data_IF_328756716944
#
_entry.id   IF_328756716944
#
_cell.length_a   1.000
_cell.length_b   1.000
_cell.length_c   1.000
_cell.angle_alpha   90.00
_cell.angle_beta   90.00
_cell.angle_gamma   90.00
#
_symmetry.space_group_name_H-M   'P 1'
#
loop_
_entity.id
_entity.type
_entity.pdbx_description
1 polymer ?
#
# COMPACT_ATOMS: atom_id res chain seq x y z
N UNK A 1 82.81 15.08 -6.66
CA UNK A 1 83.12 15.56 -4.96
C UNK A 1 82.02 15.25 -4.34
N UNK A 2 81.13 14.49 -3.62
CA UNK A 2 81.09 14.39 -2.11
C UNK A 2 80.77 15.44 -1.12
N UNK A 3 80.08 15.38 0.08
CA UNK A 3 79.13 14.34 0.64
C UNK A 3 78.45 14.65 1.32
N UNK A 4 77.34 13.67 1.61
CA UNK A 4 76.28 13.77 2.47
C UNK A 4 76.75 14.28 3.56
N UNK A 5 75.17 14.46 4.68
CA UNK A 5 74.94 14.24 6.00
C UNK A 5 73.91 15.01 5.92
N UNK A 6 73.31 13.64 6.90
CA UNK A 6 71.48 13.77 6.91
C UNK A 6 71.50 14.07 8.81
N UNK A 7 70.88 14.92 9.43
CA UNK A 7 70.35 14.53 10.98
C UNK A 7 69.26 15.13 11.23
N UNK A 8 68.02 14.42 11.65
CA UNK A 8 67.04 14.43 12.74
C UNK A 8 65.95 15.31 12.82
N UNK A 9 64.65 15.21 12.70
CA UNK A 9 63.85 15.10 13.07
C UNK A 9 63.04 16.13 14.38
N UNK A 10 62.11 16.60 14.67
CA UNK A 10 61.16 17.11 15.39
C UNK A 10 59.82 16.54 14.33
N UNK A 11 58.52 16.08 14.99
CA UNK A 11 57.81 15.42 16.11
C UNK A 11 56.71 16.22 16.03
N UNK A 12 55.60 15.73 15.56
CA UNK A 12 54.39 15.64 16.35
C UNK A 12 53.53 15.08 16.03
N UNK A 13 52.40 14.30 16.48
CA UNK A 13 51.67 13.07 16.20
C UNK A 13 49.94 13.69 15.49
N UNK A 14 49.70 12.65 14.84
CA UNK A 14 48.40 12.99 14.35
C UNK A 14 47.73 11.76 13.96
N UNK A 15 47.01 10.98 14.85
CA UNK A 15 46.14 9.44 14.37
C UNK A 15 45.70 9.52 13.04
N UNK A 16 45.95 8.17 12.88
CA UNK A 16 44.78 7.58 11.31
C UNK A 16 43.98 7.05 11.51
N UNK A 17 42.43 7.22 11.47
CA UNK A 17 41.22 6.17 10.98
C UNK A 17 40.83 6.71 9.47
N UNK A 18 41.37 6.09 8.52
CA UNK A 18 40.65 5.87 7.66
C UNK A 18 39.67 4.70 7.47
N UNK A 19 38.51 4.45 6.73
CA UNK A 19 37.31 4.01 6.56
C UNK A 19 37.93 3.01 5.52
N UNK A 20 37.59 1.81 5.56
CA UNK A 20 37.81 0.98 4.46
C UNK A 20 36.18 1.02 3.58
N UNK A 21 36.43 1.90 2.42
CA UNK A 21 35.31 1.57 1.15
C UNK A 21 35.55 -0.08 0.63
N UNK A 22 34.95 -1.37 0.62
CA UNK A 22 35.02 -2.21 0.19
C UNK A 22 34.35 -2.40 -1.03
N UNK A 23 35.40 -1.99 -2.34
CA UNK A 23 35.04 -2.29 -3.47
C UNK A 23 35.21 -3.67 -4.13
N UNK A 24 33.74 -3.83 -4.08
CA UNK A 24 33.78 -5.69 -4.55
C UNK A 24 34.70 -5.51 -5.98
N UNK A 25 35.60 -6.17 -6.57
CA UNK A 25 36.53 -6.45 -7.12
C UNK A 25 35.33 -7.94 -8.07
N UNK A 26 35.05 -7.67 -9.70
CA UNK A 26 34.70 -8.45 -10.36
C UNK A 26 35.83 -9.59 -10.62
N UNK A 27 35.08 -10.83 -10.39
CA UNK A 27 35.88 -12.31 -10.23
C UNK A 27 35.58 -12.69 -12.07
N UNK A 28 36.08 -12.72 -12.57
CA UNK A 28 36.03 -13.45 -14.45
C UNK A 28 37.05 -14.83 -14.21
N UNK A 29 35.47 -16.01 -13.85
CA UNK A 29 36.40 -16.73 -14.80
C UNK A 29 35.53 -17.74 -15.98
N UNK A 30 36.80 -17.93 -16.83
CA UNK A 30 36.68 -17.99 -18.36
C UNK A 30 36.72 -19.80 -18.69
N UNK A 31 35.83 -20.63 -19.49
CA UNK A 31 35.76 -21.71 -20.13
C UNK A 31 35.56 -23.05 -19.29
N UNK A 32 34.92 -24.25 -18.95
CA UNK A 32 33.80 -24.72 -20.57
C UNK A 32 33.61 -25.62 -20.22
N UNK A 33 31.78 -25.55 -20.47
CA UNK A 33 31.15 -26.80 -20.75
C UNK A 33 30.26 -26.52 -21.20
N UNK A 34 29.75 -26.55 -22.60
CA UNK A 34 28.74 -26.63 -23.03
C UNK A 34 27.69 -27.61 -22.99
N UNK A 35 27.39 -27.64 -22.23
CA UNK A 35 26.32 -29.29 -21.90
C UNK A 35 25.24 -28.67 -20.97
N UNK A 36 24.36 -28.43 -21.81
CA UNK A 36 22.21 -28.40 -21.39
C UNK A 36 22.21 -27.77 -20.33
N UNK A 37 21.61 -26.42 -19.79
CA UNK A 37 21.35 -25.55 -18.84
C UNK A 37 20.15 -25.14 -19.23
N UNK A 38 18.58 -25.99 -19.69
CA UNK A 38 17.53 -25.18 -19.61
C UNK A 38 17.19 -25.24 -18.19
N UNK A 39 17.69 -24.84 -17.31
CA UNK A 39 17.00 -24.48 -16.04
C UNK A 39 15.76 -24.01 -16.12
N UNK A 40 15.15 -24.97 -16.00
CA UNK A 40 13.36 -24.90 -15.59
C UNK A 40 13.35 -24.16 -14.68
N UNK A 41 12.21 -22.82 -15.12
CA UNK A 41 11.98 -21.80 -13.99
C UNK A 41 10.90 -23.00 -12.92
N UNK A 42 11.76 -22.82 -11.40
CA UNK A 42 10.90 -23.56 -10.36
C UNK A 42 9.35 -22.94 -10.30
N UNK A 43 8.57 -23.68 -10.66
CA UNK A 43 7.32 -23.34 -10.25
C UNK A 43 6.79 -23.43 -8.97
N UNK A 44 7.30 -22.76 -7.53
CA UNK A 44 7.18 -22.57 -6.23
C UNK A 44 6.04 -22.70 -6.00
N UNK A 45 4.88 -22.24 -6.53
CA UNK A 45 3.69 -22.29 -6.46
C UNK A 45 3.11 -23.78 -6.07
N UNK A 46 3.77 -24.45 -7.04
CA UNK A 46 2.89 -25.96 -7.76
C UNK A 46 3.65 -26.86 -6.76
N UNK A 47 5.48 -26.51 -5.80
CA UNK A 47 5.47 -27.06 -4.65
C UNK A 47 5.30 -26.90 -3.76
N UNK A 48 5.03 -25.74 -2.84
CA UNK A 48 3.79 -25.74 -2.07
C UNK A 48 2.63 -26.27 -1.76
N UNK A 49 1.69 -26.03 -2.98
CA UNK A 49 0.36 -26.69 -3.82
C UNK A 49 0.38 -28.04 -3.48
N UNK A 50 1.29 -28.38 -3.87
CA UNK A 50 1.63 -30.08 -3.26
C UNK A 50 2.67 -30.40 -1.67
N UNK A 51 2.66 -29.66 -1.04
CA UNK A 51 3.67 -29.72 0.08
C UNK A 51 2.44 -30.33 1.13
N UNK A 52 2.88 -31.32 1.72
CA UNK A 52 2.27 -31.90 3.02
C UNK A 52 2.78 -31.19 3.91
N UNK A 53 3.32 -31.81 4.77
CA UNK A 53 3.86 -31.93 5.89
C UNK A 53 4.73 -30.34 6.33
N UNK A 54 5.28 -30.23 5.29
CA UNK A 54 6.18 -28.92 4.88
C UNK A 54 5.38 -27.58 4.40
N UNK A 55 4.32 -27.87 4.07
CA UNK A 55 2.93 -26.61 3.64
C UNK A 55 3.41 -24.90 4.40
N UNK A 56 3.24 -25.21 5.79
CA UNK A 56 3.62 -23.89 6.87
C UNK A 56 4.99 -23.64 6.22
N UNK A 57 5.89 -24.21 6.28
CA UNK A 57 7.31 -23.81 6.09
C UNK A 57 7.91 -23.11 4.76
N UNK A 58 7.02 -23.46 3.72
CA UNK A 58 7.29 -23.69 2.27
C UNK A 58 6.46 -22.17 1.83
N UNK A 59 5.04 -21.43 2.54
CA UNK A 59 3.99 -20.73 2.56
C UNK A 59 4.88 -19.08 3.39
N UNK A 60 5.72 -19.64 4.68
CA UNK A 60 6.72 -18.59 5.12
C UNK A 60 7.57 -18.07 4.29
N UNK A 61 8.31 -19.01 3.60
CA UNK A 61 9.29 -18.87 2.65
C UNK A 61 9.06 -17.79 1.91
N UNK A 62 7.53 -18.07 0.75
CA UNK A 62 7.11 -17.50 0.10
C UNK A 62 6.48 -16.58 0.51
N UNK A 63 6.57 -15.92 1.65
CA UNK A 63 6.15 -15.03 2.12
C UNK A 63 7.56 -13.68 2.31
N UNK A 64 8.01 -14.51 2.56
CA UNK A 64 9.57 -13.64 2.97
C UNK A 64 10.45 -13.19 1.56
N UNK A 65 10.41 -13.80 0.78
CA UNK A 65 10.80 -14.03 -0.60
C UNK A 65 10.52 -12.54 -0.91
N UNK A 66 9.05 -12.72 -1.62
CA UNK A 66 8.20 -11.93 -1.72
C UNK A 66 8.06 -10.40 -1.01
N UNK A 67 8.36 -10.24 0.67
CA UNK A 67 8.47 -9.02 1.08
C UNK A 67 9.95 -8.78 0.91
N UNK A 68 10.97 -9.34 0.22
CA UNK A 68 12.19 -8.80 -0.19
C UNK A 68 11.99 -8.79 -1.92
N UNK A 69 11.13 -9.07 -2.47
CA UNK A 69 11.37 -8.89 -3.92
C UNK A 69 10.62 -7.22 -4.01
N UNK A 70 9.17 -7.37 -3.38
CA UNK A 70 8.68 -5.88 -3.19
C UNK A 70 9.42 -5.00 -2.70
N UNK A 71 9.78 -5.54 -1.71
CA UNK A 71 10.90 -4.15 -0.91
C UNK A 71 11.85 -3.48 -1.81
N UNK A 72 12.81 -4.68 -2.97
CA UNK A 72 13.54 -3.61 -3.97
C UNK A 72 13.01 -3.09 -4.35
N UNK A 73 11.60 -3.34 -5.00
CA UNK A 73 11.00 -2.66 -5.83
C UNK A 73 10.34 -1.01 -5.25
N UNK A 74 10.34 -1.38 -4.18
CA UNK A 74 9.96 0.10 -3.09
C UNK A 74 11.21 0.73 -2.87
N UNK A 75 12.31 0.22 -2.65
CA UNK A 75 13.44 0.88 -2.20
C UNK A 75 13.98 1.61 -3.80
N UNK A 76 13.91 1.19 -5.07
CA UNK A 76 14.42 1.71 -6.43
C UNK A 76 13.06 3.11 -6.34
N UNK A 77 11.79 3.82 -5.44
CA UNK A 77 11.13 4.36 -5.98
C UNK A 77 11.73 6.16 -5.49
N UNK A 78 12.11 6.93 -6.47
CA UNK A 78 12.83 8.42 -5.93
C UNK A 78 11.92 9.31 -5.45
N UNK A 79 11.77 10.48 -4.88
CA UNK A 79 11.15 11.42 -4.02
C UNK A 79 10.11 11.92 -5.57
N UNK A 80 10.82 12.29 -6.57
CA UNK A 80 10.63 13.23 -7.53
C UNK A 80 9.38 12.02 -8.95
N UNK A 81 9.59 11.32 -8.51
CA UNK A 81 8.72 10.08 -8.87
C UNK A 81 7.20 10.63 -8.40
N UNK A 82 7.11 11.01 -7.11
CA UNK A 82 5.82 11.44 -6.54
C UNK A 82 5.89 12.59 -6.58
N UNK A 83 6.46 13.59 -6.82
CA UNK A 83 5.88 15.21 -6.64
C UNK A 83 4.89 15.33 -8.03
N UNK A 84 4.45 16.73 -8.00
CA UNK A 84 3.78 16.99 -8.85
C UNK A 84 2.75 16.46 -10.21
N UNK A 85 2.64 15.24 -9.11
CA UNK A 85 1.78 13.56 -9.59
C UNK A 85 1.97 13.49 -11.22
N UNK A 86 3.71 12.96 -11.01
CA UNK A 86 3.88 12.44 -11.96
C UNK A 86 3.65 11.53 -12.19
N UNK A 87 3.47 10.33 -11.54
CA UNK A 87 3.17 9.01 -11.88
C UNK A 87 1.45 8.83 -12.65
N UNK A 88 0.94 10.41 -12.88
CA UNK A 88 -0.37 10.38 -13.40
C UNK A 88 -0.38 11.19 -14.61
N UNK A 89 0.84 11.63 -14.88
CA UNK A 89 0.66 12.21 -16.17
C UNK A 89 1.36 11.39 -17.08
N UNK A 90 0.55 12.11 -18.93
CA UNK A 90 0.88 11.32 -19.79
C UNK A 90 2.27 10.54 -20.55
N UNK A 91 3.32 11.19 -19.40
CA UNK A 91 4.85 10.35 -19.89
C UNK A 91 5.31 9.80 -18.50
N UNK A 92 4.34 9.29 -17.57
CA UNK A 92 4.57 8.74 -16.32
C UNK A 92 5.62 7.37 -16.01
N UNK A 93 5.65 6.55 -17.85
CA UNK A 93 6.28 5.99 -17.30
C UNK A 93 7.71 6.17 -17.63
N UNK A 94 7.94 7.51 -18.08
CA UNK A 94 9.09 8.23 -17.87
C UNK A 94 9.47 8.69 -16.72
N UNK A 95 8.65 9.33 -16.12
CA UNK A 95 9.09 10.35 -15.05
C UNK A 95 8.70 9.49 -13.41
N UNK A 96 7.97 8.55 -13.73
CA UNK A 96 7.60 7.72 -12.21
C UNK A 96 7.57 6.37 -12.44
N UNK A 97 8.53 5.44 -13.61
CA UNK A 97 9.41 4.54 -13.89
C UNK A 97 9.05 3.48 -12.72
N UNK A 98 9.66 3.62 -11.53
CA UNK A 98 9.60 2.89 -10.56
C UNK A 98 8.40 2.27 -9.78
N UNK A 99 7.31 3.66 -9.60
CA UNK A 99 5.97 3.51 -9.19
C UNK A 99 5.32 2.61 -10.30
N UNK A 100 5.50 3.23 -11.44
CA UNK A 100 4.97 1.86 -12.37
C UNK A 100 5.09 1.05 -12.77
N UNK A 101 6.22 0.42 -12.18
CA UNK A 101 6.88 -0.80 -11.81
C UNK A 101 6.08 -1.77 -10.63
N UNK A 102 5.87 -1.01 -9.58
CA UNK A 102 5.28 -1.19 -8.46
C UNK A 102 3.61 -1.45 -8.62
N UNK A 103 2.81 -0.35 -9.75
CA UNK A 103 1.38 -0.90 -9.91
C UNK A 103 1.29 -1.84 -11.14
N UNK A 104 2.41 -2.34 -11.71
CA UNK A 104 2.28 -3.19 -12.91
C UNK A 104 2.57 -4.32 -12.18
N UNK A 105 3.02 -4.89 -11.08
CA UNK A 105 3.74 -5.85 -10.28
C UNK A 105 2.56 -6.01 -9.51
N UNK A 106 1.43 -5.27 -8.63
CA UNK A 106 0.48 -5.09 -8.18
C UNK A 106 -1.03 -6.11 -8.90
N UNK A 107 -0.70 -5.55 -9.73
CA UNK A 107 -1.77 -5.81 -10.91
C UNK A 107 -1.78 -7.37 -11.57
N UNK A 108 -0.14 -7.63 -11.62
CA UNK A 108 0.26 -8.85 -11.93
C UNK A 108 0.30 -9.85 -10.76
N UNK A 109 0.62 -9.67 -9.52
CA UNK A 109 0.68 -10.73 -8.36
C UNK A 109 -1.22 -11.10 -8.48
N UNK A 110 -1.89 -9.84 -8.76
CA UNK A 110 -3.47 -10.13 -8.68
C UNK A 110 -4.28 -10.85 -8.93
N UNK A 111 -3.73 -10.62 -10.70
CA UNK A 111 -4.11 -11.53 -11.63
C UNK A 111 -3.44 -12.65 -11.30
N UNK A 112 -2.59 -12.95 -11.11
CA UNK A 112 -1.71 -14.61 -10.50
C UNK A 112 -2.71 -15.29 -9.58
N UNK A 113 -2.65 -14.32 -8.45
CA UNK A 113 -3.54 -15.09 -7.34
C UNK A 113 -4.67 -15.57 -7.71
N UNK A 114 -5.35 -14.88 -8.55
CA UNK A 114 -6.75 -14.81 -9.06
C UNK A 114 -6.94 -16.54 -10.01
N UNK A 115 -5.95 -16.27 -11.14
CA UNK A 115 -5.58 -17.27 -11.84
C UNK A 115 -5.13 -18.63 -11.31
N UNK A 116 -4.58 -18.99 -10.60
CA UNK A 116 -4.19 -19.54 -9.32
C UNK A 116 -5.70 -20.56 -8.55
N UNK A 117 -6.21 -19.69 -8.23
CA UNK A 117 -7.45 -20.37 -7.46
C UNK A 117 -8.96 -20.70 -8.71
N UNK A 118 -8.64 -20.18 -9.31
CA UNK A 118 -9.63 -20.49 -11.16
C UNK A 118 -9.54 -21.95 -12.34
N UNK A 119 -7.92 -21.94 -11.75
CA UNK A 119 -7.57 -22.69 -12.72
C UNK A 119 -7.81 -24.34 -12.57
N UNK A 120 -8.15 -24.57 -11.48
CA UNK A 120 -8.68 -25.78 -10.63
C UNK A 120 -9.87 -26.11 -11.08
N UNK A 121 -10.20 -27.38 -11.37
CA UNK A 121 -11.65 -27.89 -11.95
C UNK A 121 -12.11 -28.66 -10.24
N UNK A 122 -11.47 -29.05 -9.66
CA UNK A 122 -11.82 -29.52 -8.55
C UNK A 122 -12.03 -28.76 -7.30
N UNK A 123 -13.20 -29.05 -6.97
CA UNK A 123 -13.46 -28.22 -5.85
C UNK A 123 -12.95 -28.23 -4.03
N UNK A 124 -12.36 -29.70 -4.04
CA UNK A 124 -11.00 -29.45 -3.38
C UNK A 124 -10.20 -28.80 -3.42
N UNK A 125 -9.19 -28.62 -4.54
CA UNK A 125 -8.31 -28.27 -4.97
C UNK A 125 -8.39 -26.63 -4.89
N UNK A 126 -9.30 -26.12 -5.69
CA UNK A 126 -9.95 -24.65 -5.12
C UNK A 126 -9.97 -24.04 -4.09
N UNK A 127 -10.64 -24.81 -3.31
CA UNK A 127 -10.75 -24.84 -1.35
C UNK A 127 -8.96 -24.62 -0.86
N UNK A 128 -7.89 -25.74 -1.14
CA UNK A 128 -7.13 -26.13 -1.08
C UNK A 128 -5.99 -24.29 -1.36
N UNK A 129 -6.21 -23.87 -2.74
CA UNK A 129 -5.54 -22.71 -3.23
C UNK A 129 -6.35 -21.33 -2.45
N UNK A 130 -7.64 -21.23 -2.16
CA UNK A 130 -8.01 -20.09 -1.56
C UNK A 130 -7.35 -20.54 -0.11
N UNK A 131 -7.53 -21.24 0.30
CA UNK A 131 -7.50 -21.09 1.99
C UNK A 131 -5.41 -20.63 2.31
N UNK A 132 -4.65 -21.55 1.29
CA UNK A 132 -3.41 -21.19 1.19
C UNK A 132 -3.08 -19.55 0.53
N UNK A 133 -3.84 -18.64 -0.20
CA UNK A 133 -3.73 -17.40 -0.18
C UNK A 133 -3.98 -16.52 1.06
N UNK A 134 -5.01 -17.25 1.34
CA UNK A 134 -5.64 -16.71 2.70
C UNK A 134 -4.19 -16.69 3.90
N UNK A 135 -3.70 -17.85 3.75
CA UNK A 135 -2.66 -17.96 4.88
C UNK A 135 -1.45 -17.14 3.90
N UNK A 136 -1.13 -17.45 3.10
CA UNK A 136 -0.39 -16.08 2.60
C UNK A 136 -0.57 -14.43 2.79
N UNK A 137 -1.59 -13.94 2.91
CA UNK A 137 -1.71 -12.47 2.80
C UNK A 137 -1.73 -12.36 4.38
N UNK A 138 -1.97 -13.15 5.51
CA UNK A 138 -2.03 -13.51 6.97
C UNK A 138 -0.30 -13.40 7.13
N UNK A 139 0.57 -13.93 6.37
CA UNK A 139 1.69 -14.13 6.31
C UNK A 139 2.42 -13.09 5.99
N UNK A 140 2.45 -12.15 5.03
CA UNK A 140 2.63 -11.20 4.29
C UNK A 140 2.35 -9.45 5.51
N UNK A 141 1.17 -9.81 6.01
CA UNK A 141 0.99 -8.95 6.60
C UNK A 141 1.73 -8.84 8.10
N UNK A 142 1.81 -9.98 8.52
CA UNK A 142 2.82 -10.42 9.83
C UNK A 142 3.90 -9.58 10.01
N UNK A 143 4.20 -9.99 8.37
CA UNK A 143 5.98 -9.39 8.36
C UNK A 143 6.04 -7.71 7.23
N UNK A 144 4.65 -7.22 7.95
CA UNK A 144 4.45 -5.51 7.04
C UNK A 144 4.90 -5.95 6.04
N UNK A 145 4.58 -6.35 5.04
CA UNK A 145 4.44 -6.23 3.95
C UNK A 145 3.31 -6.08 3.47
N UNK A 146 2.56 -5.01 3.39
CA UNK A 146 0.92 -4.45 3.41
C UNK A 146 0.30 -4.63 1.93
N UNK A 147 1.48 -4.46 1.21
CA UNK A 147 1.75 -4.39 -0.40
C UNK A 147 0.73 -5.81 -0.79
N UNK A 148 1.72 -6.80 -0.56
CA UNK A 148 1.55 -8.44 -1.02
C UNK A 148 -0.10 -9.16 -0.38
N UNK A 149 -0.16 -8.05 0.93
CA UNK A 149 -1.77 -8.67 2.00
C UNK A 149 -2.58 -8.14 0.71
N UNK A 150 -2.61 -7.14 0.53
CA UNK A 150 -3.79 -6.21 -0.07
C UNK A 150 -4.03 -6.45 -1.56
N UNK A 151 -2.65 -7.39 -2.45
CA UNK A 151 -2.85 -7.84 -3.50
C UNK A 151 -3.56 -9.13 -3.69
N UNK A 152 -2.90 -9.75 -2.37
CA UNK A 152 -4.15 -11.02 -2.46
C UNK A 152 -5.79 -10.50 -1.92
N UNK A 153 -6.06 -9.83 -0.77
CA UNK A 153 -7.35 -9.69 -0.33
C UNK A 153 -8.02 -8.77 -1.46
N UNK A 154 -7.01 -8.24 -2.37
CA UNK A 154 -7.78 -7.48 -3.84
C UNK A 154 -8.35 -8.77 -4.56
N UNK A 155 -7.21 -9.63 -5.27
CA UNK A 155 -7.16 -10.59 -6.13
C UNK A 155 -8.60 -11.48 -5.48
N UNK A 156 -8.72 -11.90 -4.21
CA UNK A 156 -9.87 -12.78 -3.71
C UNK A 156 -11.10 -11.77 -3.19
N UNK A 157 -11.19 -10.84 -3.27
CA UNK A 157 -12.74 -10.15 -3.86
C UNK A 157 -12.99 -9.95 -5.34
N UNK A 158 -11.83 -10.09 -6.23
CA UNK A 158 -12.37 -9.74 -7.77
C UNK A 158 -13.25 -10.50 -8.21
N UNK A 159 -14.20 -9.92 -9.16
CA UNK A 159 -15.53 -10.25 -9.89
C UNK A 159 -15.05 -12.30 -9.79
N UNK A 160 -14.15 -12.82 -10.28
CA UNK A 160 -14.01 -14.35 -10.67
C UNK A 160 -13.79 -15.24 -9.79
N UNK A 161 -13.10 -14.64 -8.65
CA UNK A 161 -12.70 -15.42 -7.33
C UNK A 161 -14.21 -15.36 -6.53
N UNK A 162 -14.62 -14.45 -6.46
CA UNK A 162 -15.76 -13.52 -5.18
C UNK A 162 -16.64 -14.22 -5.55
N UNK A 163 -17.52 -14.80 -7.09
CA UNK A 163 -18.25 -15.49 -7.58
C UNK A 163 -17.92 -17.10 -7.12
N UNK A 164 -17.10 -17.83 -6.53
CA UNK A 164 -17.06 -18.85 -6.76
C UNK A 164 -17.53 -19.74 -5.37
N UNK A 165 -18.98 -19.24 -5.21
CA UNK A 165 -19.80 -19.51 -4.01
C UNK A 165 -19.90 -20.88 -3.61
N UNK A 166 -19.56 -22.02 -4.28
CA UNK A 166 -19.43 -23.60 -3.73
C UNK A 166 -18.05 -23.28 -3.07
N UNK A 167 -17.49 -22.76 -3.52
CA UNK A 167 -15.54 -22.69 -3.09
C UNK A 167 -15.72 -22.47 -2.11
N UNK A 168 -15.94 -21.09 -1.46
CA UNK A 168 -16.33 -19.83 -0.14
C UNK A 168 -17.27 -21.02 0.55
N UNK A 169 -17.94 -21.14 0.07
CA UNK A 169 -19.00 -22.18 1.18
C UNK A 169 -18.63 -23.38 2.02
N UNK A 170 -17.77 -23.85 1.05
CA UNK A 170 -16.84 -25.54 1.57
C UNK A 170 -15.20 -25.24 2.13
N UNK A 171 -14.76 -23.64 2.29
CA UNK A 171 -13.97 -23.09 3.35
C UNK A 171 -13.96 -23.31 4.79
N UNK A 172 -12.93 -23.92 5.51
CA UNK A 172 -13.11 -24.41 6.58
C UNK A 172 -13.58 -22.72 7.54
N UNK A 173 -14.49 -22.96 8.47
CA UNK A 173 -14.52 -21.52 9.41
C UNK A 173 -13.38 -20.88 9.77
N UNK A 174 -12.51 -21.04 10.06
CA UNK A 174 -11.13 -20.78 10.74
C UNK A 174 -10.55 -19.83 9.46
N UNK A 175 -10.68 -20.41 8.05
CA UNK A 175 -10.75 -19.55 7.16
C UNK A 175 -11.21 -18.56 6.52
N UNK A 176 -12.53 -18.95 6.55
CA UNK A 176 -13.15 -17.56 6.91
C UNK A 176 -13.00 -16.38 7.25
N UNK A 177 -13.27 -16.94 8.64
CA UNK A 177 -12.61 -14.98 9.73
C UNK A 177 -10.90 -14.69 9.66
N UNK A 178 -10.16 -15.47 9.35
CA UNK A 178 -9.05 -15.36 8.59
C UNK A 178 -9.30 -14.36 7.69
N UNK A 179 -10.23 -14.44 6.23
CA UNK A 179 -10.18 -13.57 5.52
C UNK A 179 -11.29 -12.50 5.46
N UNK A 180 -11.94 -12.53 6.42
CA UNK A 180 -12.53 -11.31 7.00
C UNK A 180 -12.06 -10.43 7.63
N UNK A 181 -11.06 -10.83 8.62
CA UNK A 181 -10.43 -9.93 9.20
C UNK A 181 -8.88 -8.80 8.23
N UNK A 182 -9.13 -10.11 7.56
CA UNK A 182 -7.84 -9.51 6.44
C UNK A 182 -8.63 -8.80 5.52
N UNK A 183 -10.03 -8.66 5.16
CA UNK A 183 -10.34 -7.93 4.49
C UNK A 183 -11.05 -6.64 5.16
N UNK A 184 -11.33 -6.52 6.50
CA UNK A 184 -11.68 -5.76 7.44
C UNK A 184 -10.69 -4.96 7.33
N UNK A 185 -9.22 -5.17 7.57
CA UNK A 185 -7.99 -4.68 7.89
C UNK A 185 -7.47 -3.51 6.49
N UNK A 186 -7.81 -3.96 5.39
CA UNK A 186 -7.87 -3.28 3.96
C UNK A 186 -8.58 -2.66 3.46
N UNK A 187 -10.22 -2.90 4.14
CA UNK A 187 -10.93 -1.80 3.05
C UNK A 187 -10.56 -0.60 3.18
N UNK A 188 -11.35 0.15 2.04
CA UNK A 188 -10.94 1.55 1.77
C UNK A 188 -11.78 2.67 2.56
N UNK A 189 -12.60 2.02 3.75
CA UNK A 189 -13.43 2.97 4.43
C UNK A 189 -12.77 3.93 5.32
N UNK A 190 -13.49 5.26 5.01
CA UNK A 190 -12.18 6.11 5.89
C UNK A 190 -11.37 6.41 5.39
N UNK A 191 -10.43 6.31 4.17
CA UNK A 191 -9.46 6.06 3.07
C UNK A 191 -8.62 5.00 4.28
N UNK A 192 -8.72 3.80 4.25
CA UNK A 192 -7.77 2.80 4.72
C UNK A 192 -7.21 2.97 6.15
N UNK A 193 -8.62 3.68 7.19
CA UNK A 193 -7.83 4.20 8.28
C UNK A 193 -7.08 3.13 9.13
N UNK A 194 -7.72 1.65 8.78
CA UNK A 194 -7.44 0.36 9.99
C UNK A 194 -5.99 0.02 9.42
N UNK A 195 -5.59 0.18 7.85
CA UNK A 195 -4.38 -0.17 7.24
C UNK A 195 -3.26 1.28 7.81
N UNK A 196 -3.69 2.49 7.78
CA UNK A 196 -3.30 3.38 8.18
C UNK A 196 -2.62 3.39 9.32
N UNK A 197 -3.26 2.85 10.08
CA UNK A 197 -2.71 2.70 11.88
C UNK A 197 -2.25 1.69 12.19
N UNK A 198 -2.06 0.36 11.24
CA UNK A 198 -0.93 -0.49 11.28
C UNK A 198 0.02 -0.43 10.32
N UNK A 199 -0.03 0.74 9.29
CA UNK A 199 1.28 1.23 9.28
C UNK A 199 2.38 1.91 10.33
N UNK A 200 1.62 2.74 11.04
CA UNK A 200 2.08 3.81 12.05
C UNK A 200 2.42 2.71 13.30
N UNK A 201 1.74 1.93 13.75
CA UNK A 201 2.00 0.73 14.32
C UNK A 201 3.89 -0.01 14.22
N UNK A 202 4.29 0.12 15.21
CA UNK A 202 5.79 -0.34 15.38
C UNK A 202 6.32 0.57 13.89
N UNK A 203 6.90 1.75 13.83
CA UNK A 203 7.54 2.23 12.90
C UNK A 203 8.69 2.32 12.34
N UNK A 204 9.45 1.16 13.67
CA UNK A 204 11.38 0.69 13.18
C UNK A 204 11.07 -0.83 12.66
N UNK A 205 10.31 -1.22 12.27
CA UNK A 205 10.46 -2.18 11.27
C UNK A 205 10.08 -2.13 9.66
N UNK A 206 11.52 -3.32 9.09
CA UNK A 206 10.49 -2.81 7.63
C UNK A 206 9.83 -4.02 7.15
N UNK A 207 9.10 -2.59 6.05
CA UNK A 207 7.40 -2.53 6.26
C UNK A 207 7.41 -2.13 4.55
N UNK A 208 7.05 -2.87 3.23
CA UNK A 208 6.06 -2.81 2.64
C UNK A 208 4.88 -2.21 2.12
N UNK A 209 4.82 -0.56 2.33
CA UNK A 209 3.52 -0.19 2.22
C UNK A 209 2.65 -0.43 1.20
N UNK A 210 1.42 -0.46 0.80
CA UNK A 210 0.26 -0.22 -0.23
C UNK A 210 0.61 1.32 -0.50
N UNK A 211 1.73 1.64 -2.11
CA UNK A 211 1.40 2.72 -2.21
C UNK A 211 0.39 3.21 -2.64
N UNK A 212 -0.83 2.72 -3.02
CA UNK A 212 -1.94 3.05 -3.20
C UNK A 212 -2.79 4.44 -2.74
N UNK A 213 -2.71 4.47 -1.23
CA UNK A 213 -2.90 5.05 -0.03
C UNK A 213 -2.04 6.71 -0.51
N UNK A 214 -0.91 6.57 -0.66
CA UNK A 214 -0.08 7.83 -0.87
C UNK A 214 -0.54 8.39 -1.79
N UNK A 215 -0.37 7.54 -3.69
CA UNK A 215 -0.63 8.50 -4.43
C UNK A 215 -1.70 9.35 -4.15
N UNK A 216 -3.02 8.41 -3.73
CA UNK A 216 -4.25 8.71 -3.66
C UNK A 216 -4.30 9.83 -2.64
N UNK A 217 -3.44 10.58 -1.84
CA UNK A 217 -3.66 11.52 -0.93
C UNK A 217 -2.78 12.64 -1.33
N UNK A 218 -1.73 12.38 -2.43
CA UNK A 218 -1.00 13.34 -2.85
C UNK A 218 -1.42 13.67 -3.91
N UNK A 219 -2.59 13.05 -4.96
CA UNK A 219 -3.92 13.71 -5.76
C UNK A 219 -4.87 14.41 -4.61
N UNK A 220 -5.28 13.73 -4.15
CA UNK A 220 -6.14 15.40 -3.04
C UNK A 220 -5.29 16.25 -2.48
N UNK A 221 -4.21 16.31 -2.28
CA UNK A 221 -3.77 17.66 -1.86
C UNK A 221 -3.30 18.05 -2.94
N UNK A 222 -2.53 17.66 -3.86
CA UNK A 222 -2.53 18.35 -5.20
C UNK A 222 -3.58 18.87 -6.06
N UNK A 223 -4.86 18.86 -6.32
CA UNK A 223 -5.64 19.36 -6.75
C UNK A 223 -6.66 20.06 -5.77
N UNK A 224 -6.52 19.59 -4.65
CA UNK A 224 -7.26 20.39 -3.33
C UNK A 224 -6.68 21.79 -3.04
N UNK A 225 -5.60 22.08 -3.93
CA UNK A 225 -4.37 22.87 -2.98
C UNK A 225 -3.94 23.74 -4.13
N UNK A 226 -4.57 25.34 -4.24
CA UNK A 226 -3.42 26.15 -5.80
C UNK A 226 -1.99 26.07 -5.39
N UNK A 227 -1.68 26.05 -6.42
CA UNK A 227 0.05 26.20 -6.20
C UNK A 227 0.68 27.63 -5.53
N UNK A 228 -0.24 28.54 -5.63
CA UNK A 228 0.39 29.91 -4.90
C UNK A 228 -1.18 30.05 -4.47
N UNK A 229 -0.83 31.37 -3.36
CA UNK A 229 -1.74 32.03 -2.26
C UNK A 229 -2.90 32.70 -3.77
N UNK A 230 -4.24 33.23 -3.14
CA UNK A 230 -4.76 33.78 -3.70
C UNK A 230 -3.94 35.04 -3.92
N UNK A 231 -4.04 35.88 -5.19
CA UNK A 231 -3.27 37.33 -5.53
C UNK A 231 -4.17 38.59 -5.03
N UNK A 232 -2.99 38.72 -4.12
CA UNK A 232 -3.12 40.42 -2.81
C UNK A 232 -3.02 41.52 -4.32
N UNK A 233 -3.43 42.90 -3.84
CA UNK A 233 -3.28 44.00 -4.80
C UNK A 233 -2.10 44.56 -4.48
N UNK A 234 -1.36 44.57 -4.64
CA UNK A 234 0.07 45.02 -4.88
C UNK A 234 0.99 44.11 -4.82
N UNK A 235 0.86 42.98 -4.81
CA UNK A 235 1.61 41.81 -4.04
C UNK A 235 2.25 41.16 -4.85
N UNK A 236 3.43 40.68 -5.29
CA UNK A 236 3.37 39.64 -5.88
C UNK A 236 3.40 38.01 -5.68
N UNK A 237 3.14 37.25 -6.64
CA UNK A 237 2.49 36.04 -6.41
C UNK A 237 3.42 34.92 -5.41
N UNK A 238 2.72 34.60 -4.55
CA UNK A 238 3.49 33.79 -3.98
C UNK A 238 3.36 32.59 -4.12
N UNK A 239 3.99 31.41 -3.83
CA UNK A 239 4.15 30.25 -3.57
C UNK A 239 3.43 29.47 -2.36
N UNK A 240 2.17 28.74 -2.51
CA UNK A 240 1.68 28.29 -1.50
C UNK A 240 2.75 27.01 -0.54
N UNK A 241 3.48 27.72 0.74
CA UNK A 241 4.25 26.67 1.06
C UNK A 241 3.74 25.54 1.97
N UNK A 242 2.03 26.20 2.62
CA UNK A 242 1.49 24.86 3.24
C UNK A 242 1.18 23.71 2.43
N UNK A 243 0.41 23.90 1.31
CA UNK A 243 0.72 22.77 0.03
C UNK A 243 2.25 21.97 -0.50
N UNK A 244 3.19 22.86 -0.16
CA UNK A 244 4.82 22.28 -0.13
C UNK A 244 4.96 21.25 0.56
N UNK A 245 4.54 21.88 2.39
CA UNK A 245 5.02 20.98 3.12
C UNK A 245 3.56 19.92 3.51
N UNK A 246 2.70 19.80 2.77
CA UNK A 246 1.71 18.76 3.05
C UNK A 246 2.00 17.66 1.62
N UNK A 247 2.91 17.61 0.81
CA UNK A 247 3.40 16.94 -0.54
C UNK A 247 4.59 16.56 0.16
N UNK A 248 5.29 17.15 0.94
CA UNK A 248 6.86 16.79 1.21
C UNK A 248 6.58 15.74 2.56
N UNK A 249 5.37 16.02 3.31
CA UNK A 249 4.99 15.19 4.38
C UNK A 249 4.85 13.17 4.02
N UNK A 250 3.77 13.49 2.94
CA UNK A 250 3.71 12.18 2.08
C UNK A 250 4.48 11.24 1.43
N UNK A 251 5.19 12.27 0.93
CA UNK A 251 7.13 11.66 0.21
C UNK A 251 7.58 11.34 0.92
N UNK A 252 7.83 11.49 1.96
CA UNK A 252 9.07 11.82 3.41
C UNK A 252 8.07 10.78 3.83
N UNK A 253 7.32 10.10 4.01
CA UNK A 253 6.61 9.15 4.72
C UNK A 253 6.99 7.77 3.94
N UNK A 254 6.57 7.38 2.55
CA UNK A 254 7.29 6.90 1.41
C UNK A 254 8.72 6.01 1.63
N UNK A 255 9.53 7.56 1.63
CA UNK A 255 10.44 7.52 1.56
C UNK A 255 11.20 6.86 2.96
N UNK A 256 10.66 6.82 3.86
CA UNK A 256 11.08 6.33 5.27
C UNK A 256 10.97 4.42 4.80
N UNK A 257 10.60 4.17 5.26
CA UNK A 257 9.93 2.53 4.89
C UNK A 257 11.17 2.31 3.54
N UNK A 258 12.00 2.76 3.36
CA UNK A 258 13.25 2.69 2.49
C UNK A 258 14.74 2.34 3.82
N UNK A 259 14.56 2.89 4.77
CA UNK A 259 15.76 3.20 5.82
C UNK A 259 16.09 1.63 6.34
N UNK A 260 14.62 0.95 6.50
CA UNK A 260 14.85 -0.98 7.55
C UNK A 260 14.67 -1.41 6.43
N UNK A 261 15.73 -2.10 6.03
CA UNK A 261 15.56 -3.53 5.09
C UNK A 261 15.31 -4.81 5.46
N UNK A 262 14.67 -5.56 5.42
CA UNK A 262 14.36 -7.47 5.34
C UNK A 262 15.56 -7.69 5.47
N UNK A 263 15.52 -8.46 6.19
CA UNK A 263 17.38 -9.49 7.02
C UNK A 263 16.52 -10.83 6.64
N UNK A 264 16.42 -11.25 5.40
CA UNK A 264 16.05 -12.60 4.88
C UNK A 264 16.91 -13.13 4.33
N UNK A 265 17.16 -14.61 3.97
CA UNK A 265 17.99 -14.77 2.67
C UNK A 265 16.99 -15.29 1.64
N UNK A 266 18.14 -14.63 0.68
CA UNK A 266 17.50 -14.66 -0.96
C UNK A 266 17.87 -15.64 -1.26
N UNK A 267 16.32 -16.11 -1.75
CA UNK A 267 16.73 -17.38 -2.93
C UNK A 267 16.15 -17.48 -4.37
N UNK A 268 17.66 -17.20 -5.08
CA UNK A 268 17.58 -16.36 -6.42
C UNK A 268 15.82 -17.23 -7.71
N UNK A 269 16.40 -18.33 -7.22
CA UNK A 269 14.97 -19.21 -7.94
C UNK A 269 13.83 -18.87 -7.76
N UNK A 270 13.26 -18.17 -6.45
CA UNK A 270 11.93 -18.01 -6.04
C UNK A 270 11.93 -16.35 -6.30
N UNK A 271 12.65 -15.69 -6.43
CA UNK A 271 13.11 -14.41 -7.33
C UNK A 271 12.99 -14.54 -8.35
N UNK A 272 13.61 -15.14 -8.98
CA UNK A 272 13.64 -15.55 -10.74
C UNK A 272 11.81 -15.81 -10.94
N UNK A 273 10.82 -16.53 -10.16
CA UNK A 273 9.94 -16.87 -10.57
C UNK A 273 8.86 -15.95 -10.14
N UNK A 274 8.95 -14.87 -8.95
CA UNK A 274 8.23 -13.87 -9.46
C UNK A 274 8.15 -12.98 -10.43
N UNK A 275 9.86 -12.55 -10.66
CA UNK A 275 10.20 -12.06 -12.19
C UNK A 275 9.29 -12.60 -13.56
N UNK A 276 9.31 -13.77 -13.71
CA UNK A 276 8.66 -14.39 -14.73
C UNK A 276 7.45 -14.34 -14.72
N UNK A 277 6.50 -14.06 -14.01
CA UNK A 277 4.96 -14.71 -14.16
C UNK A 277 4.24 -13.46 -14.45
N UNK A 278 3.64 -14.43 -15.92
CA UNK A 278 3.17 -13.79 -16.94
C UNK A 278 1.41 -14.59 -16.99
N UNK A 279 0.38 -14.28 -15.70
CA UNK A 279 -1.09 -14.28 -15.78
C UNK A 279 -1.79 -13.63 -16.84
N UNK A 280 -2.70 -14.71 -17.03
CA UNK A 280 -3.62 -14.15 -18.38
C UNK A 280 -4.23 -12.61 -17.91
N UNK A 281 -4.96 -12.72 -18.79
CA UNK A 281 -5.88 -10.94 -18.75
C UNK A 281 -7.29 -11.67 -17.79
N UNK A 282 -7.80 -10.48 -17.30
CA UNK A 282 -8.40 -10.80 -16.25
C UNK A 282 -9.65 -11.26 -17.19
N UNK A 283 -10.58 -11.37 -18.46
CA UNK A 283 -11.61 -11.87 -19.46
C UNK A 283 -10.91 -13.06 -19.21
N UNK A 284 -10.17 -13.78 -19.36
CA UNK A 284 -9.57 -15.05 -19.78
C UNK A 284 -9.52 -16.06 -18.27
N UNK A 285 -9.36 -15.13 -17.48
CA UNK A 285 -9.51 -15.39 -16.00
C UNK A 285 -11.11 -15.48 -15.33
N UNK A 286 -12.02 -14.54 -15.76
CA UNK A 286 -13.16 -14.62 -15.51
C UNK A 286 -13.84 -15.85 -16.14
N UNK A 287 -13.57 -16.18 -17.50
CA UNK A 287 -14.20 -17.44 -18.64
C UNK A 287 -13.75 -18.30 -17.36
N UNK A 288 -12.41 -18.90 -17.35
CA UNK A 288 -12.37 -19.83 -16.61
C UNK A 288 -12.78 -19.93 -15.33
N UNK A 289 -13.00 -18.72 -14.48
CA UNK A 289 -14.21 -19.41 -13.00
C UNK A 289 -15.40 -18.94 -13.70
N UNK A 290 -16.25 -18.91 -14.57
CA UNK A 290 -17.58 -19.39 -15.10
C UNK A 290 -17.20 -21.19 -15.74
N UNK A 291 -16.02 -21.42 -16.32
CA UNK A 291 -15.57 -23.01 -16.60
C UNK A 291 -16.23 -24.04 -15.38
N UNK A 292 -15.31 -23.42 -14.31
CA UNK A 292 -14.97 -23.96 -12.96
C UNK A 292 -16.02 -23.94 -12.04
N UNK A 293 -16.66 -23.16 -11.91
CA UNK A 293 -18.17 -22.87 -11.18
C UNK A 293 -19.25 -21.95 -12.43
N UNK A 294 -19.56 -22.78 -13.10
CA UNK A 294 -21.09 -22.09 -13.84
C UNK A 294 -21.90 -21.62 -13.05
N UNK A 295 -22.44 -20.00 -13.90
CA UNK A 295 -24.15 -19.43 -12.95
C UNK A 295 -24.86 -20.77 -12.54
N UNK A 296 -25.48 -20.85 -11.79
CA UNK A 296 -26.63 -21.71 -11.43
C UNK A 296 -27.52 -21.14 -12.13
N UNK A 297 -28.64 -22.12 -12.56
CA UNK A 297 -29.66 -21.58 -12.69
C UNK A 297 -30.56 -21.58 -11.34
N UNK A 298 -31.16 -20.55 -10.88
CA UNK A 298 -31.65 -20.26 -9.53
C UNK A 298 -32.23 -21.35 -9.27
N UNK A 299 -31.89 -22.16 -8.30
CA UNK A 299 -33.14 -22.59 -7.44
C UNK A 299 -32.26 -21.97 -6.24
N UNK A 300 -33.35 -20.99 -5.63
CA UNK A 300 -33.11 -20.32 -4.51
C UNK A 300 -33.44 -20.92 -3.20
N UNK A 301 -31.91 -21.50 -2.53
CA UNK A 301 -32.47 -21.22 -1.16
C UNK A 301 -31.01 -21.45 -0.69
N UNK A 302 -30.83 -20.41 -0.11
CA UNK A 302 -30.28 -19.97 1.60
C UNK A 302 -29.47 -18.99 1.61
N UNK A 303 -30.44 -18.29 2.65
CA UNK A 303 -30.25 -16.56 3.06
C UNK A 303 -29.46 -16.78 4.56
N UNK A 304 -27.88 -16.76 3.93
CA UNK A 304 -26.95 -16.14 5.09
C UNK A 304 -25.81 -15.31 4.53
N UNK A 305 -25.60 -14.72 3.18
CA UNK A 305 -24.38 -14.57 3.06
C UNK A 305 -24.85 -13.02 2.41
N UNK A 306 -24.55 -12.12 3.34
CA UNK A 306 -24.72 -10.89 3.00
C UNK A 306 -23.63 -9.91 3.02
N UNK A 307 -22.49 -10.65 1.45
CA UNK A 307 -21.42 -9.42 1.56
C UNK A 307 -22.06 -8.58 0.25
N UNK A 308 -21.87 -7.41 0.58
CA UNK A 308 -22.09 -6.16 -0.07
C UNK A 308 -21.43 -6.64 -1.49
N UNK A 309 -22.13 -6.77 -2.80
CA UNK A 309 -21.09 -6.86 -4.01
C UNK A 309 -20.13 -6.02 -4.10
N UNK A 310 -18.82 -5.78 -3.97
CA UNK A 310 -17.90 -4.70 -4.21
C UNK A 310 -16.81 -5.45 -5.59
N UNK A 311 -17.34 -5.32 -6.47
CA UNK A 311 -15.56 -5.26 -7.63
C UNK A 311 -15.31 -4.24 -7.14
N UNK A 312 -14.09 -4.33 -6.75
CA UNK A 312 -12.68 -3.59 -6.91
C UNK A 312 -12.35 -3.37 -8.15
N UNK A 313 -12.88 -2.59 -8.76
CA UNK A 313 -12.52 -2.67 -10.28
C UNK A 313 -10.45 -2.67 -10.44
N UNK A 314 -10.01 -3.76 -11.11
CA UNK A 314 -8.89 -4.02 -11.15
C UNK A 314 -7.92 -3.12 -11.39
N UNK A 315 -8.09 -1.91 -10.89
CA UNK A 315 -6.73 -0.92 -11.42
C UNK A 315 -6.82 0.65 -10.01
N UNK A 316 -6.94 -0.48 -8.83
CA UNK A 316 -7.23 0.61 -7.78
C UNK A 316 -5.91 1.55 -7.26
N UNK A 317 -4.95 1.21 -7.63
CA UNK A 317 -3.65 2.16 -7.46
C UNK A 317 -3.39 3.42 -8.39
N UNK A 318 -3.66 3.13 -9.92
CA UNK A 318 -4.30 4.39 -10.14
C UNK A 318 -5.39 5.27 -10.95
N UNK A 319 -6.79 4.45 -10.77
CA UNK A 319 -8.31 4.36 -11.30
C UNK A 319 -8.96 5.44 -10.17
N UNK A 320 -8.24 5.47 -8.74
CA UNK A 320 -8.55 5.94 -7.92
C UNK A 320 -8.68 7.75 -8.48
N UNK A 321 -7.37 7.87 -8.66
CA UNK A 321 -7.13 9.40 -9.21
C UNK A 321 -7.60 9.66 -11.02
N UNK A 322 -7.87 8.96 -11.32
CA UNK A 322 -8.49 9.11 -12.96
C UNK A 322 -10.26 9.01 -13.03
N UNK A 323 -10.55 8.83 -11.90
CA UNK A 323 -11.85 9.30 -11.65
C UNK A 323 -12.96 10.47 -11.05
N UNK A 324 -11.71 11.30 -10.62
CA UNK A 324 -11.94 12.28 -10.21
C UNK A 324 -11.88 13.41 -11.26
N UNK A 325 -10.77 13.01 -12.63
CA UNK A 325 -10.95 14.17 -13.73
C UNK A 325 -11.86 13.90 -14.71
N UNK A 326 -13.04 12.72 -14.33
CA UNK A 326 -13.98 12.67 -15.52
C UNK A 326 -15.14 13.33 -14.90
N UNK A 327 -15.50 13.80 -13.53
CA UNK A 327 -16.78 13.72 -12.67
C UNK A 327 -16.74 15.83 -13.24
N UNK A 328 -15.75 16.62 -13.50
CA UNK A 328 -15.50 17.74 -13.25
C UNK A 328 -15.50 18.60 -14.76
N UNK A 329 -16.13 17.81 -15.55
CA UNK A 329 -15.93 18.70 -17.26
C UNK A 329 -17.47 19.30 -17.55
N UNK A 330 -18.25 19.41 -16.63
CA UNK A 330 -18.99 20.41 -16.35
C UNK A 330 -20.30 20.91 -15.31
N UNK A 331 -19.24 21.67 -14.42
CA UNK A 331 -20.17 22.47 -13.45
C UNK A 331 -19.57 23.97 -13.40
N UNK A 332 -20.65 24.63 -13.37
CA UNK A 332 -19.99 26.46 -13.01
C UNK A 332 -19.65 26.74 -12.36
N UNK A 333 -18.64 27.83 -11.38
CA UNK A 333 -17.55 27.90 -10.68
C UNK A 333 -18.79 28.71 -9.60
N UNK A 334 -19.66 28.53 -8.47
CA UNK A 334 -19.70 29.00 -7.77
C UNK A 334 -18.63 29.23 -6.44
N UNK A 335 -18.39 29.89 -6.43
CA UNK A 335 -17.22 29.96 -5.14
C UNK A 335 -17.80 30.31 -3.82
N UNK A 336 -17.82 29.57 -2.66
CA UNK A 336 -18.11 30.21 -1.14
C UNK A 336 -16.91 29.57 -0.15
N UNK A 337 -16.08 30.32 0.03
CA UNK A 337 -14.90 29.94 1.25
C UNK A 337 -14.92 31.05 2.21
N UNK A 338 -15.80 31.15 3.30
CA UNK A 338 -15.71 31.62 4.18
C UNK A 338 -14.70 31.74 4.81
N UNK A 339 -14.10 33.28 5.05
CA UNK A 339 -13.08 33.50 6.36
C UNK A 339 -13.23 33.08 6.92
N UNK A 340 -12.65 32.57 7.80
CA UNK A 340 -12.09 32.67 9.41
C UNK A 340 -10.73 33.34 9.41
N UNK A 341 -11.70 34.30 10.23
CA UNK A 341 -9.97 35.46 10.94
C UNK A 341 -9.46 35.12 11.87
N UNK A 342 -7.82 35.28 11.58
CA UNK A 342 -6.72 35.15 12.63
C UNK A 342 -6.77 36.44 13.11
N UNK A 343 -7.70 36.89 14.42
CA UNK A 343 -7.40 38.25 15.13
C UNK A 343 -5.44 37.53 15.45
N UNK A 344 -4.88 38.53 15.36
CA UNK A 344 -3.52 38.73 16.29
C UNK A 344 -3.42 39.36 17.29
N UNK A 345 -2.92 38.64 18.32
CA UNK A 345 -2.57 38.94 19.56
C UNK A 345 -1.46 38.85 20.14
N UNK A 346 -1.17 40.07 20.15
CA UNK A 346 0.78 40.42 20.77
C UNK A 346 0.77 40.02 21.88
N UNK A 347 2.09 39.08 22.13
CA UNK A 347 2.70 39.23 23.65
C UNK A 347 4.31 39.86 23.52
N UNK A 348 4.62 40.80 24.19
CA UNK A 348 5.24 41.41 24.72
C UNK A 348 5.61 40.76 26.55
N UNK A 349 7.19 40.38 26.18
CA UNK A 349 7.44 40.03 27.52
C UNK A 349 6.79 40.70 28.93
N UNK A 350 7.05 40.14 29.66
CA UNK A 350 7.96 40.76 31.19
C UNK A 350 7.71 40.25 32.05
N UNK A 351 8.88 39.34 33.18
CA UNK A 351 9.68 38.96 33.96
C UNK A 351 9.11 39.41 35.42
N UNK A 352 8.68 38.46 36.39
CA UNK A 352 9.07 37.95 37.99
C UNK A 352 8.43 37.41 38.62
N UNK A 353 8.99 36.80 39.99
CA UNK A 353 9.67 35.83 40.14
C UNK A 353 8.91 35.27 41.86
N UNK A 354 8.93 34.60 42.31
CA UNK A 354 8.76 34.11 43.80
C UNK A 354 7.63 33.40 43.66
N UNK A 355 7.12 32.28 44.26
CA UNK A 355 8.48 31.80 45.71
C UNK A 355 6.90 30.52 46.27
N UNK A 356 7.56 29.29 46.28
CA UNK A 356 6.90 28.32 47.91
C UNK A 356 5.91 27.76 48.46
N UNK A 357 5.83 26.64 48.22
CA UNK A 357 4.85 25.87 49.40
C UNK A 357 4.00 25.16 49.14
N UNK A 358 3.58 24.13 49.29
CA UNK A 358 2.90 22.91 50.09
C UNK A 358 1.46 23.26 51.11
N UNK A 359 0.62 22.24 50.47
CA UNK A 359 -0.21 21.55 51.48
C UNK A 359 -1.14 20.69 50.79
N UNK A 360 -1.45 19.17 51.52
CA UNK A 360 -2.44 18.50 51.08
C UNK A 360 -3.78 18.37 51.07
N UNK A 361 -4.98 18.15 50.55
CA UNK A 361 -5.86 17.68 50.87
C UNK A 361 -7.73 16.65 50.06
N UNK A 362 -7.36 15.67 50.73
CA UNK A 362 -8.30 14.90 50.42
C UNK A 362 -9.66 14.85 50.42
N UNK A 363 -10.98 15.36 49.67
CA UNK A 363 -11.87 14.63 50.07
C UNK A 363 -13.40 14.84 48.79
N UNK A 364 -13.90 13.57 48.81
CA UNK A 364 -15.35 13.23 48.63
C UNK A 364 -16.37 13.73 47.91
N UNK A 365 -16.68 13.28 46.73
CA UNK A 365 -18.79 13.28 47.13
C UNK A 365 -19.20 14.41 45.83
N UNK A 366 -19.74 12.87 45.02
CA UNK A 366 -20.96 13.47 44.28
C UNK A 366 -21.61 14.67 43.43
N UNK A 367 -21.79 14.86 42.35
CA UNK A 367 -23.35 14.87 42.22
C UNK A 367 -23.61 14.11 40.55
N UNK A 368 -24.62 13.85 39.93
CA UNK A 368 -25.50 13.59 38.70
C UNK A 368 -25.57 14.99 38.20
N UNK A 369 -26.03 14.86 36.90
CA UNK A 369 -27.62 15.51 36.23
C UNK A 369 -27.16 15.76 35.13
N UNK A 370 -28.04 14.81 34.22
CA UNK A 370 -28.54 15.76 32.72
C UNK A 370 -27.81 14.90 31.59
N UNK A 371 -28.05 14.26 31.06
CA UNK A 371 -28.48 13.91 29.49
C UNK A 371 -29.26 14.45 28.50
N UNK A 372 -28.85 15.06 27.36
CA UNK A 372 -29.93 15.83 26.65
C UNK A 372 -29.54 15.05 24.66
N UNK A 373 -30.52 14.25 24.66
CA UNK A 373 -30.48 13.47 23.35
C UNK A 373 -30.76 14.67 22.45
N UNK A 374 -30.09 14.49 21.34
CA UNK A 374 -30.71 15.38 20.25
C UNK A 374 -31.07 14.37 18.67
N UNK A 375 -32.00 13.47 18.46
CA UNK A 375 -32.88 13.11 17.08
C UNK A 375 -32.72 14.17 16.55
N UNK A 376 -32.53 13.57 14.90
CA UNK A 376 -33.13 13.02 13.72
C UNK A 376 -33.36 14.92 13.03
N UNK A 377 -32.60 15.10 12.36
CA UNK A 377 -33.37 15.93 10.50
C UNK A 377 -32.92 15.05 9.74
N UNK A 378 -34.16 14.50 9.01
CA UNK A 378 -34.41 13.91 7.58
C UNK A 378 -35.14 14.49 6.77
N UNK A 379 -34.92 14.88 5.49
CA UNK A 379 -35.48 15.90 4.43
C UNK A 379 -36.46 14.63 4.12
N UNK A 380 -37.66 14.66 3.91
CA UNK A 380 -38.54 13.70 3.26
C UNK A 380 -39.03 13.79 2.13
N UNK A 381 -39.22 13.06 0.92
CA UNK A 381 -39.72 12.91 -0.10
C UNK A 381 -39.89 14.28 -0.70
N UNK A 382 -40.76 14.47 -1.92
CA UNK A 382 -41.16 15.57 -2.76
C UNK A 382 -41.59 15.08 -4.09
N UNK A 383 -42.79 15.12 -4.14
CA UNK A 383 -43.71 14.49 -5.10
C UNK A 383 -43.28 13.78 -7.08
N UNK A 384 -43.86 13.00 -7.16
CA UNK A 384 -43.98 13.14 -8.73
C UNK A 384 -44.87 13.85 -9.37
N UNK A 385 -44.91 14.48 -9.97
CA UNK A 385 -45.68 15.09 -11.36
C UNK A 385 -45.58 14.90 -13.13
N UNK A 386 -46.25 14.28 -12.99
CA UNK A 386 -46.70 13.72 -14.61
C UNK A 386 -47.60 14.68 -15.32
N UNK A 387 -47.53 14.32 -16.80
CA UNK A 387 -48.47 15.63 -17.74
C UNK A 387 -47.52 16.42 -18.45
N UNK A 388 -47.38 16.51 -19.41
CA UNK A 388 -47.52 15.99 -20.86
C UNK A 388 -47.35 16.54 -22.18
N UNK A 389 -47.05 16.07 -23.31
CA UNK A 389 -47.54 16.76 -24.30
C UNK A 389 -47.24 17.84 -25.10
N UNK A 390 -46.05 18.37 -25.55
CA UNK A 390 -46.23 18.41 -27.20
C UNK A 390 -44.68 18.21 -27.43
#
# INVERSE_FOLDING_TARGET
MRAESESRASGSFGFGMRSPMRTLRRARSRGSDAGSARTGLVDYWQQLFSAGSHERALLQQLAEQLALFEHDMLCQVQASELQQLNFAKIDKAVKSKNVMRICAHFNTMSRWVCHQVVSHTSLRERVRALRLFIGLAKASAALRNFNAAMEVVAALNSAAVFRLRRTWEALPKAAIRDFEQLDEAFKPERSHAALRAALKNAPLQPTVAYLGIYLTDLTFIEDGNPDFLPPALNQPRYINFAKCLMVGKEIREVMDYKKRLYMFQRIASVQDYFSSLKPPDDDSIYAQSLSCEPRAQQRVASSQWNFEQRAVSDDAMLVQTQKVNRSEENLPLESNWQSQELQGGAFSGNVHSDGAHLTSGRDDGRKQVASRKLRSFMPSRAKRVSLGTM
#
